data_IF_034023772914
#
_entry.id   IF_034023772914
#
_cell.length_a   1.000
_cell.length_b   1.000
_cell.length_c   1.000
_cell.angle_alpha   90.00
_cell.angle_beta   90.00
_cell.angle_gamma   90.00
#
_symmetry.space_group_name_H-M   'P 1'
#
loop_
_entity.id
_entity.type
_entity.pdbx_description
1 polymer ?
#
# COMPACT_ATOMS: atom_id res chain seq x y z
N UNK A 1 -52.52 -7.13 18.53
CA UNK A 1 -52.59 -5.82 18.38
C UNK A 1 -51.07 -5.72 17.58
N UNK A 2 -50.34 -5.76 16.78
CA UNK A 2 -49.91 -4.23 15.74
C UNK A 2 -49.19 -3.62 15.85
N UNK A 3 -48.06 -3.37 15.61
CA UNK A 3 -46.79 -2.73 15.59
C UNK A 3 -46.98 -2.59 14.02
N UNK A 4 -47.18 -1.44 13.29
CA UNK A 4 -47.68 -1.29 11.86
C UNK A 4 -45.92 -1.30 11.24
N UNK A 5 -46.22 -1.65 9.77
CA UNK A 5 -45.37 -2.21 8.70
C UNK A 5 -44.70 -0.93 8.85
N UNK A 6 -43.93 0.11 9.07
CA UNK A 6 -43.27 1.40 8.26
C UNK A 6 -42.40 0.30 7.05
N UNK A 7 -42.86 1.39 5.75
CA UNK A 7 -41.96 0.73 4.29
C UNK A 7 -40.70 0.71 4.07
N UNK A 8 -40.58 -0.13 3.34
CA UNK A 8 -38.74 -0.54 2.74
C UNK A 8 -39.14 0.64 1.63
N UNK A 9 -38.26 1.93 2.19
CA UNK A 9 -37.96 2.44 1.00
C UNK A 9 -36.61 2.58 0.63
N UNK A 10 -36.95 2.11 -0.72
CA UNK A 10 -35.59 1.88 -1.68
C UNK A 10 -35.10 3.23 -2.09
N UNK A 11 -33.85 3.84 -0.91
CA UNK A 11 -32.83 4.39 -1.58
C UNK A 11 -31.68 3.32 -1.91
N UNK A 12 -31.34 3.24 -3.04
CA UNK A 12 -29.69 3.14 -3.07
C UNK A 12 -29.13 2.68 -2.74
N UNK A 13 -29.01 1.35 -1.73
CA UNK A 13 -27.47 1.05 -1.56
C UNK A 13 -26.28 1.51 -1.95
N UNK A 14 -25.68 2.49 -2.06
CA UNK A 14 -24.27 2.81 -2.49
C UNK A 14 -23.42 2.03 -1.66
N UNK A 15 -22.99 0.71 -2.35
CA UNK A 15 -21.93 0.28 -1.80
C UNK A 15 -20.57 1.19 -0.60
N UNK A 16 -21.32 1.19 0.49
CA UNK A 16 -20.79 2.18 1.27
C UNK A 16 -19.15 1.98 1.48
N UNK A 17 -18.25 2.32 0.42
CA UNK A 17 -16.75 1.89 0.65
C UNK A 17 -16.63 2.44 1.28
N UNK A 18 -16.53 1.99 3.16
CA UNK A 18 -15.94 2.55 3.99
C UNK A 18 -14.52 1.43 4.52
N UNK A 19 -14.36 0.85 3.57
CA UNK A 19 -13.34 -0.21 3.65
C UNK A 19 -11.60 0.61 3.95
N UNK A 20 -11.30 0.59 4.81
CA UNK A 20 -9.84 1.08 5.34
C UNK A 20 -9.10 2.57 5.01
N UNK A 21 -9.61 2.65 3.84
CA UNK A 21 -9.38 4.28 3.11
C UNK A 21 -9.73 4.60 1.88
N UNK A 22 -10.57 5.57 1.84
CA UNK A 22 -11.75 5.44 0.82
C UNK A 22 -10.51 5.82 -0.85
N UNK A 23 -11.60 4.87 -1.17
CA UNK A 23 -10.08 4.77 -2.92
C UNK A 23 -10.16 6.69 -3.62
N UNK A 24 -10.84 7.60 -3.21
CA UNK A 24 -10.10 8.93 -3.36
C UNK A 24 -9.04 9.14 -2.32
N UNK A 25 -9.12 8.77 -0.90
CA UNK A 25 -7.93 9.15 -0.63
C UNK A 25 -6.39 8.25 -0.97
N UNK A 26 -6.71 7.51 -1.10
CA UNK A 26 -5.62 6.57 -1.88
C UNK A 26 -4.70 7.00 -3.11
N UNK A 27 -5.91 7.51 -3.84
CA UNK A 27 -5.77 8.53 -5.33
C UNK A 27 -5.16 9.72 -5.10
N UNK A 28 -5.66 10.36 -3.97
CA UNK A 28 -5.05 11.96 -3.48
C UNK A 28 -3.25 11.30 -2.84
N UNK A 29 -3.55 10.10 -2.26
CA UNK A 29 -1.67 9.91 -1.64
C UNK A 29 -1.46 9.59 -2.98
N UNK A 30 -1.82 8.45 -3.68
CA UNK A 30 -0.90 8.31 -4.86
C UNK A 30 -0.58 9.44 -5.58
N UNK A 31 -1.06 10.67 -6.43
CA UNK A 31 -0.98 11.77 -6.69
C UNK A 31 0.00 12.83 -6.36
N UNK A 32 -0.43 12.85 -4.97
CA UNK A 32 0.59 13.06 -4.32
C UNK A 32 2.14 13.30 -4.27
N UNK A 33 2.10 11.87 -4.10
CA UNK A 33 3.62 11.25 -4.23
C UNK A 33 4.17 10.66 -5.79
N UNK A 34 3.41 10.97 -6.69
CA UNK A 34 3.50 11.33 -8.20
C UNK A 34 4.22 12.93 -8.31
N UNK A 35 3.50 13.68 -7.88
CA UNK A 35 3.91 14.98 -7.70
C UNK A 35 5.59 15.27 -7.17
N UNK A 36 5.97 14.12 -6.50
CA UNK A 36 7.22 14.05 -5.83
C UNK A 36 7.96 14.00 -7.64
N UNK A 37 7.53 12.84 -8.12
CA UNK A 37 8.33 12.50 -9.12
C UNK A 37 8.21 14.35 -10.45
N UNK A 38 7.13 14.48 -10.64
CA UNK A 38 7.20 15.73 -11.31
C UNK A 38 8.42 16.30 -11.08
N UNK A 39 8.32 17.28 -9.84
CA UNK A 39 9.38 17.81 -9.25
C UNK A 39 10.70 18.07 -9.72
N UNK A 40 10.88 16.20 -9.01
CA UNK A 40 12.27 16.00 -9.64
C UNK A 40 12.27 15.71 -10.76
N UNK A 41 11.67 15.17 -11.94
CA UNK A 41 11.60 15.99 -13.36
C UNK A 41 11.68 17.17 -13.75
N UNK A 42 10.66 17.72 -13.12
CA UNK A 42 11.09 19.37 -13.76
C UNK A 42 12.00 20.04 -13.18
N UNK A 43 13.10 19.49 -11.71
CA UNK A 43 14.29 20.01 -11.35
C UNK A 43 15.66 19.22 -12.16
N UNK A 44 14.92 18.20 -12.87
CA UNK A 44 16.19 17.97 -13.95
C UNK A 44 16.22 18.15 -15.22
N UNK A 45 15.02 18.79 -15.49
CA UNK A 45 14.79 19.75 -17.09
C UNK A 45 15.63 20.80 -17.05
N UNK A 46 15.33 21.32 -15.62
CA UNK A 46 15.63 23.13 -15.36
C UNK A 46 17.49 22.74 -15.20
N UNK A 47 18.06 21.67 -15.51
CA UNK A 47 19.59 21.22 -15.05
C UNK A 47 19.74 22.21 -13.77
N UNK A 48 19.01 22.21 -12.46
CA UNK A 48 19.30 22.18 -11.02
C UNK A 48 20.06 20.87 -10.59
N UNK A 49 19.76 20.02 -10.74
CA UNK A 49 20.02 18.50 -10.66
C UNK A 49 20.41 17.10 -11.96
N UNK A 50 21.60 16.82 -11.86
CA UNK A 50 21.77 15.59 -12.84
C UNK A 50 20.49 14.83 -12.80
N UNK A 51 20.15 14.37 -13.80
CA UNK A 51 19.58 13.11 -14.05
C UNK A 51 19.11 12.20 -13.36
N UNK A 52 20.34 11.73 -13.91
CA UNK A 52 20.57 9.86 -12.55
C UNK A 52 20.68 10.75 -11.29
N UNK A 53 21.22 11.57 -10.80
CA UNK A 53 21.13 11.75 -9.58
C UNK A 53 19.31 11.86 -9.19
N UNK A 54 18.46 13.31 -10.15
CA UNK A 54 16.90 12.73 -9.45
C UNK A 54 16.36 11.39 -9.97
N UNK A 55 16.90 10.42 -10.59
CA UNK A 55 16.50 8.77 -10.43
C UNK A 55 16.53 8.19 -9.11
N UNK A 56 18.02 8.19 -8.85
CA UNK A 56 18.91 7.51 -7.78
C UNK A 56 18.18 7.87 -6.25
N UNK A 57 18.17 9.48 -6.52
CA UNK A 57 17.01 10.58 -5.25
C UNK A 57 15.69 9.54 -4.88
N UNK A 58 14.79 9.24 -6.23
CA UNK A 58 13.27 8.97 -6.07
C UNK A 58 13.61 7.60 -5.79
N UNK A 59 14.47 6.82 -6.41
CA UNK A 59 14.24 5.27 -5.92
C UNK A 59 14.70 5.29 -4.76
N UNK A 60 15.49 5.97 -3.97
CA UNK A 60 15.71 5.82 -2.98
C UNK A 60 14.47 6.70 -1.84
N UNK A 61 14.30 7.62 -2.61
CA UNK A 61 12.69 7.80 -1.59
C UNK A 61 11.92 6.39 -1.37
N UNK A 62 11.48 6.09 -2.55
CA UNK A 62 10.83 4.66 -2.76
C UNK A 62 11.34 3.66 -1.95
N UNK A 63 12.60 3.24 -1.53
CA UNK A 63 13.35 2.56 -1.11
C UNK A 63 13.03 2.54 0.52
N UNK A 64 13.46 4.16 0.93
CA UNK A 64 12.70 4.83 2.52
C UNK A 64 11.11 4.41 2.89
N UNK A 65 10.61 4.42 2.27
CA UNK A 65 9.65 3.87 2.36
C UNK A 65 9.35 2.70 2.64
N UNK A 66 9.42 2.03 2.03
CA UNK A 66 9.35 -0.16 1.99
C UNK A 66 10.28 -0.05 3.21
N UNK A 67 11.07 0.49 3.46
CA UNK A 67 12.04 -0.22 4.70
C UNK A 67 11.71 0.51 6.06
N UNK A 68 10.48 2.01 6.08
CA UNK A 68 10.08 2.29 7.27
C UNK A 68 9.07 1.35 7.35
N UNK A 69 7.79 1.34 6.45
CA UNK A 69 6.75 0.94 6.74
C UNK A 69 6.58 -0.54 6.91
N UNK A 70 7.63 -1.47 5.97
CA UNK A 70 7.74 -2.81 5.63
C UNK A 70 8.06 -3.60 6.53
N UNK A 71 9.81 -2.79 6.83
CA UNK A 71 10.68 -3.72 8.11
C UNK A 71 10.32 -2.76 9.44
N UNK A 72 10.59 -1.74 9.40
CA UNK A 72 10.40 -1.37 10.90
C UNK A 72 8.85 -0.84 11.49
N UNK A 73 8.07 -0.68 10.54
CA UNK A 73 6.79 -0.21 11.32
C UNK A 73 6.33 -1.40 11.88
N UNK A 74 6.26 -2.57 11.09
CA UNK A 74 5.94 -4.03 11.05
C UNK A 74 6.12 -4.49 12.28
N UNK A 75 7.92 -4.45 12.23
CA UNK A 75 8.42 -5.53 13.26
C UNK A 75 8.18 -4.32 14.88
N UNK A 76 8.14 -3.68 15.33
CA UNK A 76 7.97 -2.41 15.88
C UNK A 76 6.60 -2.36 16.79
N UNK A 77 5.53 -2.44 15.98
CA UNK A 77 3.77 -2.79 16.32
C UNK A 77 3.29 -4.02 17.43
N UNK A 78 3.82 -5.22 16.66
CA UNK A 78 3.88 -6.16 17.67
C UNK A 78 4.45 -6.45 18.53
N UNK A 79 5.40 -5.39 18.81
CA UNK A 79 6.48 -5.60 20.04
C UNK A 79 5.93 -4.78 21.24
N UNK A 80 4.60 -4.48 20.82
CA UNK A 80 4.31 -3.33 22.14
C UNK A 80 3.08 -3.58 23.03
N UNK A 81 3.61 -3.57 24.06
CA UNK A 81 3.15 -4.88 25.46
C UNK A 81 1.56 -4.26 25.46
N UNK A 82 1.44 -3.28 25.20
CA UNK A 82 -0.01 -3.10 25.76
C UNK A 82 -1.12 -2.90 23.96
N UNK A 83 -0.37 -3.17 22.97
CA UNK A 83 -0.86 -3.20 21.96
C UNK A 83 -1.52 -4.56 21.57
N UNK A 84 -3.09 -4.99 21.93
CA UNK A 84 -3.54 -6.13 21.23
C UNK A 84 -3.25 -6.66 19.82
N UNK A 85 -3.10 -7.81 19.30
CA UNK A 85 -3.10 -8.18 17.67
C UNK A 85 -4.25 -7.97 16.80
N UNK A 86 -5.34 -7.71 17.17
CA UNK A 86 -5.78 -7.41 15.90
C UNK A 86 -5.93 -6.39 15.55
N UNK A 87 -5.85 -5.12 16.63
CA UNK A 87 -5.75 -3.70 16.49
C UNK A 87 -4.79 -3.60 15.57
N UNK A 88 -3.05 -3.97 15.71
CA UNK A 88 -2.05 -4.04 15.00
C UNK A 88 -2.36 -4.48 14.01
N UNK A 89 -2.98 -5.84 13.56
CA UNK A 89 -3.39 -6.26 11.89
C UNK A 89 -4.81 -4.67 11.34
N UNK A 90 -5.12 -4.45 12.05
CA UNK A 90 -6.57 -3.14 11.72
C UNK A 90 -5.54 -2.32 11.27
N UNK A 91 -4.55 -2.11 11.96
CA UNK A 91 -3.58 -0.51 11.54
C UNK A 91 -2.50 -0.93 10.41
N UNK A 92 -2.06 -1.93 10.70
CA UNK A 92 -1.26 -2.90 9.20
C UNK A 92 -2.17 -2.46 7.87
N UNK A 93 -3.20 -3.40 8.59
CA UNK A 93 -4.28 -3.31 6.60
C UNK A 93 -3.93 -1.78 6.38
N UNK A 94 -3.98 -1.03 7.11
CA UNK A 94 -4.83 0.65 6.78
C UNK A 94 -3.14 1.42 6.23
N UNK A 95 -1.82 0.97 6.90
CA UNK A 95 -0.98 1.89 6.64
C UNK A 95 -0.55 0.89 5.57
N UNK A 96 -0.52 -0.73 4.95
CA UNK A 96 -0.16 -0.99 4.06
C UNK A 96 -0.85 -0.44 2.66
N UNK A 97 -1.99 0.13 3.00
CA UNK A 97 -2.92 0.31 2.09
C UNK A 97 -2.15 1.54 1.14
N UNK A 98 -2.04 2.79 2.31
CA UNK A 98 -1.79 4.01 2.14
C UNK A 98 -0.21 3.75 1.20
N UNK A 99 0.94 2.55 1.72
CA UNK A 99 2.07 2.37 1.47
C UNK A 99 2.15 2.21 -0.36
N UNK A 100 1.11 1.09 -0.29
CA UNK A 100 0.55 0.47 -1.87
C UNK A 100 0.35 1.72 -2.62
N UNK A 101 -0.11 2.94 -1.91
CA UNK A 101 -0.87 4.19 -2.91
C UNK A 101 0.74 4.77 -3.18
N UNK A 102 1.49 4.97 -2.30
CA UNK A 102 2.26 6.12 -2.51
C UNK A 102 3.71 5.25 -3.24
N UNK A 103 3.57 3.90 -3.60
CA UNK A 103 4.49 3.03 -4.55
C UNK A 103 3.93 3.39 -5.68
N UNK A 104 2.76 2.95 -5.85
CA UNK A 104 2.50 3.54 -7.26
C UNK A 104 2.51 5.03 -8.05
N UNK A 105 2.82 5.37 -6.94
CA UNK A 105 2.63 7.05 -7.23
C UNK A 105 4.27 7.46 -7.47
N UNK A 106 5.10 6.99 -6.89
CA UNK A 106 6.64 7.35 -7.06
C UNK A 106 7.27 6.15 -8.46
N UNK A 107 6.50 4.86 -8.31
CA UNK A 107 6.94 4.67 -9.24
C UNK A 107 6.46 5.20 -10.81
N UNK A 108 4.82 5.59 -10.92
CA UNK A 108 4.73 6.59 -11.95
C UNK A 108 6.03 7.58 -11.99
N UNK A 109 6.16 8.64 -10.99
CA UNK A 109 7.27 9.21 -10.98
C UNK A 109 8.53 8.99 -11.83
N UNK A 110 8.87 7.49 -11.19
CA UNK A 110 10.35 7.04 -12.03
C UNK A 110 9.76 7.03 -13.84
N UNK A 111 8.86 6.53 -14.27
CA UNK A 111 8.39 5.99 -15.43
C UNK A 111 8.61 7.40 -15.95
N UNK A 112 7.76 8.18 -15.56
CA UNK A 112 7.82 9.65 -16.18
C UNK A 112 9.15 11.00 -16.39
N UNK A 113 9.86 10.40 -15.02
CA UNK A 113 11.23 10.87 -15.30
C UNK A 113 11.83 10.25 -16.30
N UNK A 114 12.04 8.93 -16.42
CA UNK A 114 12.84 8.18 -17.13
C UNK A 114 12.31 8.38 -18.95
N UNK A 115 10.79 8.72 -19.30
CA UNK A 115 10.53 9.15 -20.56
C UNK A 115 11.14 10.31 -21.08
N UNK A 116 10.63 11.36 -19.79
CA UNK A 116 10.70 12.89 -19.91
C UNK A 116 12.32 13.52 -20.14
N UNK A 117 12.87 12.79 -19.55
CA UNK A 117 14.56 13.30 -18.97
C UNK A 117 15.66 12.61 -19.37
N UNK A 118 15.53 11.31 -18.99
CA UNK A 118 16.73 10.23 -19.04
C UNK A 118 16.90 9.39 -20.65
N UNK A 119 18.02 8.98 -21.43
CA UNK A 119 18.00 8.36 -22.25
C UNK A 119 18.82 7.22 -22.50
N UNK A 120 19.11 6.69 -21.13
CA UNK A 120 19.91 5.35 -20.55
C UNK A 120 19.07 4.36 -20.89
N UNK A 121 19.43 3.45 -22.17
CA UNK A 121 18.30 2.91 -22.90
C UNK A 121 18.70 1.63 -22.52
N UNK A 122 19.33 0.25 -21.59
CA UNK A 122 19.29 -0.89 -21.16
C UNK A 122 19.00 -0.92 -19.42
N UNK A 123 20.13 -1.02 -18.92
CA UNK A 123 20.41 -1.01 -17.86
C UNK A 123 19.30 -1.37 -16.69
N UNK A 124 19.21 0.45 -16.89
CA UNK A 124 18.09 1.15 -15.67
C UNK A 124 16.75 -0.08 -15.98
N UNK A 125 16.25 0.13 -17.26
CA UNK A 125 15.12 -0.20 -17.63
C UNK A 125 14.37 -0.81 -17.20
N UNK A 126 15.42 -1.92 -17.44
CA UNK A 126 15.17 -3.70 -17.20
C UNK A 126 14.50 -3.60 -14.97
N UNK A 127 15.08 -2.80 -14.63
CA UNK A 127 15.48 -2.99 -13.11
C UNK A 127 14.37 -1.78 -12.99
N UNK A 128 13.85 -1.33 -13.53
CA UNK A 128 12.34 -0.49 -13.36
C UNK A 128 10.87 -0.95 -13.48
N UNK A 129 11.11 -2.35 -14.18
CA UNK A 129 10.51 -3.12 -15.18
C UNK A 129 9.94 -4.10 -14.06
N UNK A 130 11.26 -4.86 -13.51
CA UNK A 130 11.40 -5.94 -12.72
C UNK A 130 10.45 -5.41 -11.37
N UNK A 131 10.89 -3.92 -10.77
CA UNK A 131 10.30 -3.53 -9.89
C UNK A 131 8.47 -3.01 -10.03
N UNK A 132 8.34 -3.01 -10.84
CA UNK A 132 6.77 -2.27 -11.16
C UNK A 132 6.21 -3.55 -11.64
N UNK A 133 6.94 -4.66 -11.69
CA UNK A 133 6.00 -5.86 -12.20
C UNK A 133 5.88 -6.84 -10.86
N UNK A 134 6.50 -6.30 -9.81
CA UNK A 134 6.77 -6.86 -8.79
C UNK A 134 5.29 -6.35 -7.65
N UNK A 135 5.63 -4.75 -7.88
CA UNK A 135 4.57 -4.25 -7.49
C UNK A 135 3.36 -4.44 -7.90
N UNK A 136 2.61 -4.15 -9.05
CA UNK A 136 1.36 -4.82 -9.82
C UNK A 136 1.50 -6.45 -9.30
N UNK A 137 2.07 -7.41 -9.22
CA UNK A 137 1.83 -8.55 -8.35
C UNK A 137 1.59 -8.44 -7.46
N UNK A 138 2.39 -7.53 -6.21
CA UNK A 138 2.12 -7.56 -4.70
C UNK A 138 0.19 -6.43 -4.74
N UNK A 139 0.29 -6.04 -5.29
CA UNK A 139 -1.04 -5.09 -5.73
C UNK A 139 -1.81 -5.74 -5.79
N UNK A 140 -2.55 -6.41 -6.90
CA UNK A 140 -3.63 -7.22 -7.40
C UNK A 140 -3.27 -8.48 -6.58
N UNK A 141 -2.53 -9.15 -6.42
CA UNK A 141 -2.92 -10.49 -5.75
C UNK A 141 -2.65 -10.96 -4.59
N UNK A 142 -1.50 -10.28 -4.01
CA UNK A 142 -0.40 -10.39 -2.59
C UNK A 142 -1.39 -9.56 -1.56
N UNK A 143 -1.64 -8.63 -1.90
CA UNK A 143 -2.17 -7.85 -1.39
C UNK A 143 -3.29 -7.95 -1.10
N UNK A 144 -4.62 -8.45 -1.49
CA UNK A 144 -5.95 -8.13 -0.95
C UNK A 144 -5.81 -9.75 -0.13
N UNK A 145 -4.84 -10.85 -0.35
CA UNK A 145 -5.00 -11.94 0.03
C UNK A 145 -4.73 -12.02 1.55
N UNK A 146 -3.74 -10.85 1.77
CA UNK A 146 -3.04 -10.32 3.05
C UNK A 146 -4.25 -9.56 3.92
N UNK A 147 -4.61 -8.62 3.23
CA UNK A 147 -6.21 -8.27 3.87
C UNK A 147 -7.06 -9.14 4.52
N UNK A 148 -7.64 -9.68 3.64
CA UNK A 148 -8.67 -10.81 3.94
C UNK A 148 -8.00 -11.65 5.33
N UNK A 149 -6.77 -12.22 5.18
CA UNK A 149 -5.82 -12.88 6.29
C UNK A 149 -6.51 -11.80 7.97
N UNK A 150 -6.18 -10.41 7.49
CA UNK A 150 -6.19 -9.40 8.81
C UNK A 150 -7.48 -9.22 9.06
N UNK A 151 -8.49 -9.61 8.15
CA UNK A 151 -10.26 -9.23 7.90
C UNK A 151 -10.62 -10.79 8.92
N UNK A 152 -9.88 -12.13 8.67
CA UNK A 152 -10.46 -12.69 9.77
C UNK A 152 -9.87 -12.98 11.15
N UNK A 153 -8.81 -12.55 11.34
CA UNK A 153 -7.89 -12.03 12.87
C UNK A 153 -8.82 -11.32 13.57
N UNK A 154 -9.25 -10.34 12.46
CA UNK A 154 -10.20 -9.10 13.29
C UNK A 154 -11.59 -9.73 13.56
N UNK A 155 -12.33 -10.41 12.57
CA UNK A 155 -13.05 -10.75 12.84
C UNK A 155 -13.64 -11.84 14.56
N UNK A 156 -12.13 -12.71 14.30
CA UNK A 156 -12.20 -13.85 15.28
C UNK A 156 -12.35 -13.06 16.82
N UNK A 157 -11.99 -11.85 17.27
CA UNK A 157 -11.47 -11.08 17.99
C UNK A 157 -12.18 -10.36 18.07
N UNK A 158 -12.73 -9.46 17.55
CA UNK A 158 -14.31 -8.35 17.51
C UNK A 158 -15.52 -9.28 17.75
N UNK A 159 -15.91 -10.42 17.76
CA UNK A 159 -17.10 -11.30 18.10
C UNK A 159 -17.04 -11.65 18.96
N UNK A 160 -16.17 -11.59 20.31
CA UNK A 160 -15.82 -11.65 21.25
C UNK A 160 -16.38 -10.54 22.70
N UNK A 161 -16.24 -9.33 21.76
CA UNK A 161 -16.44 -8.24 22.22
C UNK A 161 -17.91 -7.65 22.78
N UNK A 162 -18.36 -7.36 23.70
CA UNK A 162 -19.67 -6.43 24.00
C UNK A 162 -20.62 -5.83 22.79
N UNK A 163 -21.50 -5.88 22.82
CA UNK A 163 -22.18 -5.20 21.67
C UNK A 163 -22.26 -3.07 21.85
N UNK A 164 -22.22 -3.21 23.04
CA UNK A 164 -22.11 -1.55 23.31
C UNK A 164 -21.24 -0.92 23.73
N UNK A 165 -20.38 -1.73 23.07
CA UNK A 165 -18.76 -1.23 23.20
C UNK A 165 -18.26 -0.58 22.06
N UNK A 166 -18.92 -0.71 21.03
CA UNK A 166 -18.59 -0.07 19.76
C UNK A 166 -19.32 0.89 19.21
N UNK A 167 -18.80 1.57 18.78
CA UNK A 167 -19.68 2.69 17.75
C UNK A 167 -20.37 2.37 16.57
N UNK A 168 -20.95 3.33 16.42
CA UNK A 168 -22.29 2.52 15.36
C UNK A 168 -21.44 2.60 13.81
N UNK A 169 -20.33 3.29 14.06
CA UNK A 169 -20.06 3.30 12.54
C UNK A 169 -19.23 1.84 12.32
N UNK A 170 -18.39 1.54 13.63
CA UNK A 170 -17.82 0.28 13.44
C UNK A 170 -18.27 -0.88 13.57
N UNK A 171 -19.97 -1.33 14.08
CA UNK A 171 -20.66 -2.06 14.15
C UNK A 171 -21.10 -2.39 12.33
N UNK A 172 -21.54 -1.24 11.63
CA UNK A 172 -21.70 -1.36 10.26
C UNK A 172 -20.41 -1.86 9.83
N UNK A 173 -19.23 -1.62 9.87
CA UNK A 173 -17.65 -2.05 9.15
C UNK A 173 -17.58 -3.88 9.83
N UNK A 174 -17.97 -4.41 11.41
CA UNK A 174 -17.80 -5.24 11.61
C UNK A 174 -18.79 -6.03 10.89
N UNK A 175 -20.22 -5.87 10.65
CA UNK A 175 -20.94 -6.51 9.29
C UNK A 175 -20.59 -6.54 8.32
N UNK A 176 -19.98 -5.56 7.68
CA UNK A 176 -19.25 -5.91 6.01
C UNK A 176 -18.21 -6.64 6.29
N UNK A 177 -17.46 -6.79 7.42
CA UNK A 177 -16.67 -8.04 7.78
C UNK A 177 -16.32 -9.03 8.10
N UNK A 178 -17.79 -9.05 9.02
CA UNK A 178 -18.83 -10.32 8.60
C UNK A 178 -18.73 -11.41 7.74
N UNK A 179 -19.57 -10.58 6.73
CA UNK A 179 -20.32 -10.95 5.41
C UNK A 179 -18.69 -11.20 4.40
N UNK A 180 -17.88 -10.78 4.71
CA UNK A 180 -16.26 -10.99 3.82
C UNK A 180 -16.30 -12.51 4.60
N UNK A 181 -16.15 -12.34 5.77
CA UNK A 181 -15.47 -13.68 6.06
C UNK A 181 -15.93 -14.73 6.19
N UNK A 182 -17.40 -14.99 6.15
CA UNK A 182 -18.40 -15.43 5.58
C UNK A 182 -18.43 -16.46 4.20
N UNK A 183 -18.15 -15.68 3.22
CA UNK A 183 -18.49 -15.98 1.89
C UNK A 183 -16.79 -16.57 1.39
N UNK A 184 -15.76 -16.39 1.35
CA UNK A 184 -14.23 -15.98 1.25
C UNK A 184 -13.97 -17.31 2.52
N UNK A 185 -12.91 -18.15 1.99
CA UNK A 185 -12.40 -18.86 2.56
C UNK A 185 -11.11 -18.29 3.16
N UNK A 186 -10.49 -18.63 4.47
CA UNK A 186 -9.16 -18.43 5.14
C UNK A 186 -8.00 -18.22 3.99
N UNK A 187 -7.07 -17.70 3.96
CA UNK A 187 -5.91 -17.52 2.95
C UNK A 187 -5.44 -18.29 3.58
N UNK A 188 -3.87 -18.84 2.72
CA UNK A 188 -3.06 -20.31 3.24
C UNK A 188 -1.47 -18.87 3.46
N UNK A 189 -1.29 -19.36 4.66
CA UNK A 189 0.36 -18.59 5.73
C UNK A 189 1.20 -18.08 4.40
N UNK A 190 1.38 -18.93 2.88
CA UNK A 190 2.20 -18.89 1.98
C UNK A 190 2.08 -17.75 1.40
N UNK A 191 0.94 -16.87 1.49
CA UNK A 191 1.30 -15.96 0.42
C UNK A 191 2.03 -14.95 1.75
N UNK A 192 1.84 -14.28 2.85
CA UNK A 192 2.80 -13.84 3.34
C UNK A 192 3.96 -14.25 3.20
N UNK A 193 5.19 -15.33 3.06
CA UNK A 193 6.03 -15.43 3.04
C UNK A 193 6.32 -15.25 1.68
N UNK A 194 5.48 -14.91 0.69
CA UNK A 194 5.57 -14.60 -0.76
C UNK A 194 5.59 -12.97 -0.78
N UNK A 195 4.65 -12.50 0.04
CA UNK A 195 5.13 -10.98 0.22
C UNK A 195 6.24 -10.31 0.57
N UNK A 196 6.73 -10.98 1.64
CA UNK A 196 8.15 -10.69 2.44
C UNK A 196 9.17 -10.77 1.35
N UNK A 197 9.32 -12.06 0.78
CA UNK A 197 10.40 -12.43 -0.49
C UNK A 197 10.08 -11.61 -1.44
N UNK A 198 8.83 -10.78 -1.83
CA UNK A 198 8.78 -9.95 -2.91
C UNK A 198 9.24 -8.80 -2.66
N UNK A 199 8.78 -8.38 -1.31
CA UNK A 199 9.30 -6.94 -0.51
C UNK A 199 10.85 -7.17 -1.00
N UNK A 200 12.15 -8.35 -0.53
CA UNK A 200 13.21 -8.35 -0.17
C UNK A 200 13.78 -8.06 -2.03
N UNK A 201 13.21 -8.69 -2.89
CA UNK A 201 13.42 -8.42 -4.28
C UNK A 201 13.71 -6.91 -4.58
N UNK A 202 12.19 -6.62 -4.20
CA UNK A 202 11.51 -4.91 -4.33
C UNK A 202 12.83 -4.15 -3.91
N UNK A 203 13.48 -4.28 -2.23
CA UNK A 203 14.42 -3.68 -1.71
C UNK A 203 15.75 -3.90 -2.64
N UNK A 204 16.02 -5.15 -3.22
CA UNK A 204 17.37 -5.11 -3.71
C UNK A 204 17.60 -4.39 -4.97
N UNK A 205 16.76 -4.68 -5.68
CA UNK A 205 16.50 -4.15 -7.06
C UNK A 205 16.17 -2.42 -7.30
N UNK A 206 15.59 -1.49 -6.05
CA UNK A 206 15.55 -0.47 -5.91
C UNK A 206 16.79 -0.01 -5.44
N UNK A 207 17.79 -0.81 -4.93
CA UNK A 207 18.94 -0.47 -4.31
C UNK A 207 20.16 -0.36 -5.27
N UNK A 208 20.18 -1.72 -6.14
CA UNK A 208 20.91 -1.79 -7.28
C UNK A 208 20.38 -0.82 -8.38
N UNK A 209 19.01 -0.51 -8.57
CA UNK A 209 18.67 1.01 -9.59
C UNK A 209 19.32 2.15 -9.21
N UNK A 210 19.43 2.65 -8.00
CA UNK A 210 20.11 3.30 -7.33
C UNK A 210 21.34 4.06 -7.52
N UNK A 211 21.90 2.42 -6.92
CA UNK A 211 23.66 2.88 -6.96
C UNK A 211 24.24 2.76 -8.57
N UNK A 212 23.59 1.82 -9.52
CA UNK A 212 23.97 2.29 -10.72
C UNK A 212 23.78 4.14 -11.15
N UNK A 213 22.71 4.67 -10.78
CA UNK A 213 22.95 6.43 -11.41
C UNK A 213 24.14 6.65 -10.74
N UNK A 214 24.25 6.15 -9.32
CA UNK A 214 25.30 7.15 -8.31
C UNK A 214 26.91 6.79 -8.46
N UNK A 215 26.42 6.08 -8.99
CA UNK A 215 28.53 5.48 -9.94
C UNK A 215 28.57 6.22 -11.25
N UNK A 216 27.79 6.78 -11.89
CA UNK A 216 27.81 6.89 -13.01
C UNK A 216 27.94 8.63 -12.95
N UNK A 217 28.08 9.25 -11.81
CA UNK A 217 27.84 10.84 -11.66
C UNK A 217 29.29 11.33 -11.51
N UNK A 218 29.92 11.72 -12.31
CA UNK A 218 31.27 12.24 -12.44
C UNK A 218 31.61 12.76 -10.68
N UNK A 219 33.02 12.46 -10.25
CA UNK A 219 33.06 13.02 -8.33
C UNK A 219 33.48 14.67 -8.90
#
# INVERSE_FOLDING_TARGET
>A
MSFRNLPCRSHHIRPCSSLIMDVKKRGLLSVAYAGVGVIFTAAAKFDWMSKGAAASFLSLVWLGFVLAISCTESWVKFRAPFMPRHLALDLGRTMFAALNSVEIGLCAGLWLLHFLVSSETGDAVWRLIVATLLLAVQAAWLYPKLQLTAEFALYEALKEMDDDSMSFNQKMQFGEIRHQVQIQDRPRVIYHILYVGAELVKILTLLSFALHFLKAIPA
#
